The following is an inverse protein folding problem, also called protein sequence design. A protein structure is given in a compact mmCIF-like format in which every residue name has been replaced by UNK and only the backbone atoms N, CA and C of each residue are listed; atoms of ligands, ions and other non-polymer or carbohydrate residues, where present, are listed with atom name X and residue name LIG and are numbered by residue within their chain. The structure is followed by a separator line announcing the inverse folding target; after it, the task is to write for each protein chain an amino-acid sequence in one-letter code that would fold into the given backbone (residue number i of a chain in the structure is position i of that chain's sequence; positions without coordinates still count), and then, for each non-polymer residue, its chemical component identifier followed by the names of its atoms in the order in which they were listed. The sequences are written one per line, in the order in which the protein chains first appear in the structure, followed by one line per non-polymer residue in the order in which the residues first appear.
data_IF_268787818697
#
_entry.id   IF_268787818697
#
_cell.length_a   1.000
_cell.length_b   1.000
_cell.length_c   1.000
_cell.angle_alpha   90.00
_cell.angle_beta   90.00
_cell.angle_gamma   90.00
#
_symmetry.space_group_name_H-M   'P 1'
#
loop_
_entity.id
_entity.type
_entity.pdbx_description
1 polymer ?
#
# COMPACT_ATOMS: atom_id res chain seq x y z
N UNK A 1 10.43 20.77 7.76
CA UNK A 1 11.80 21.46 7.50
C UNK A 1 12.30 20.50 7.22
N UNK A 2 13.46 20.84 6.38
CA UNK A 2 14.82 20.12 5.70
C UNK A 2 15.94 19.97 6.84
N UNK A 3 16.51 18.72 7.22
CA UNK A 3 17.67 18.87 8.02
C UNK A 3 18.94 18.39 6.99
N UNK A 4 19.90 18.59 7.44
CA UNK A 4 21.49 17.89 6.94
C UNK A 4 21.49 17.30 7.32
N UNK A 5 22.11 16.03 6.77
CA UNK A 5 22.95 14.50 6.71
C UNK A 5 23.82 14.81 6.06
N UNK A 6 25.01 14.48 6.61
CA UNK A 6 26.35 13.91 5.63
C UNK A 6 26.41 12.47 5.60
N UNK A 7 26.91 12.29 4.60
CA UNK A 7 27.10 11.13 4.10
C UNK A 7 28.54 10.76 3.71
N UNK A 8 29.30 9.44 4.27
CA UNK A 8 30.33 9.07 3.34
C UNK A 8 30.09 7.94 2.37
N UNK A 9 30.14 8.26 1.24
CA UNK A 9 30.10 7.74 -0.30
C UNK A 9 31.84 7.21 -0.79
N UNK A 10 31.23 5.76 -0.98
CA UNK A 10 32.42 5.33 -1.62
C UNK A 10 32.87 5.88 -3.05
N UNK A 11 34.60 6.01 -3.35
CA UNK A 11 34.96 7.14 -4.40
C UNK A 11 34.25 6.52 -5.62
N UNK A 12 34.13 5.26 -6.44
CA UNK A 12 33.25 5.01 -7.32
C UNK A 12 31.25 5.06 -7.37
N UNK A 13 31.08 5.55 -5.76
CA UNK A 13 29.64 5.50 -5.93
C UNK A 13 29.57 7.16 -6.51
N UNK A 14 30.49 7.78 -5.80
CA UNK A 14 30.35 9.88 -5.84
C UNK A 14 30.32 9.65 -7.26
N UNK A 15 31.49 9.30 -7.86
CA UNK A 15 31.53 9.25 -9.48
C UNK A 15 30.74 8.80 -10.21
N UNK A 16 30.05 7.89 -9.54
CA UNK A 16 28.60 7.33 -10.84
C UNK A 16 27.84 8.58 -10.37
N UNK A 17 27.70 8.97 -9.52
CA UNK A 17 26.63 9.92 -8.97
C UNK A 17 26.68 11.15 -9.46
N UNK A 18 27.76 11.56 -9.70
CA UNK A 18 28.27 12.74 -10.22
C UNK A 18 28.09 12.66 -11.91
N UNK A 19 28.57 11.69 -12.59
CA UNK A 19 28.10 11.65 -13.78
C UNK A 19 26.59 11.46 -14.04
N UNK A 20 26.01 11.27 -13.51
CA UNK A 20 24.33 10.78 -13.41
C UNK A 20 23.85 12.21 -13.29
N UNK A 21 24.62 13.32 -12.48
CA UNK A 21 23.59 14.30 -12.21
C UNK A 21 24.20 15.12 -13.47
N UNK A 22 25.44 15.19 -13.93
CA UNK A 22 25.87 15.53 -15.16
C UNK A 22 24.48 15.38 -16.37
N UNK A 23 24.80 14.29 -16.49
CA UNK A 23 23.73 13.96 -17.86
C UNK A 23 22.25 14.48 -17.39
N UNK A 24 21.73 14.07 -16.43
CA UNK A 24 20.47 14.74 -16.18
C UNK A 24 20.33 16.34 -15.72
N UNK A 25 21.67 17.44 -16.05
CA UNK A 25 21.66 18.65 -15.86
C UNK A 25 21.01 19.10 -14.17
N UNK A 26 21.66 18.29 -13.30
CA UNK A 26 20.88 18.53 -12.09
C UNK A 26 22.10 18.92 -10.95
N UNK A 27 22.32 19.52 -10.32
CA UNK A 27 23.25 19.24 -9.24
C UNK A 27 23.30 18.42 -8.39
N UNK A 28 24.06 17.49 -8.38
CA UNK A 28 24.48 16.65 -7.19
C UNK A 28 23.44 16.39 -6.50
N UNK A 29 23.64 17.25 -5.53
CA UNK A 29 22.32 17.55 -4.34
C UNK A 29 21.23 17.19 -4.69
N UNK A 30 21.02 17.73 -6.05
CA UNK A 30 19.38 17.20 -6.54
C UNK A 30 18.57 16.32 -6.87
N UNK A 31 20.29 15.42 -7.28
CA UNK A 31 20.32 14.33 -7.74
C UNK A 31 20.08 13.25 -7.17
N UNK A 32 20.85 13.29 -6.09
CA UNK A 32 20.65 12.77 -4.79
C UNK A 32 19.33 11.96 -4.15
N UNK A 33 18.92 13.76 -4.27
CA UNK A 33 17.44 13.59 -3.11
C UNK A 33 16.47 12.93 -4.05
N UNK A 34 16.60 13.69 -5.45
CA UNK A 34 15.72 13.04 -6.26
C UNK A 34 16.09 10.90 -5.93
N UNK A 35 16.93 10.29 -6.38
CA UNK A 35 17.49 9.14 -6.23
C UNK A 35 16.89 8.53 -4.99
N UNK A 36 17.26 9.25 -3.96
CA UNK A 36 16.78 8.84 -2.46
C UNK A 36 15.41 8.88 -2.31
N UNK A 37 14.62 9.24 -3.24
CA UNK A 37 12.88 9.84 -3.08
C UNK A 37 12.00 8.35 -3.57
N UNK A 38 12.84 7.94 -4.97
CA UNK A 38 12.66 6.92 -5.28
C UNK A 38 12.45 5.66 -4.99
N UNK A 39 14.36 5.49 -3.74
CA UNK A 39 14.41 4.28 -3.47
C UNK A 39 13.72 4.01 -1.57
N UNK A 40 12.83 5.13 -1.41
CA UNK A 40 12.48 5.23 -0.02
C UNK A 40 11.07 4.07 -0.24
N UNK A 41 10.73 3.43 1.20
CA UNK A 41 9.59 2.21 0.77
C UNK A 41 8.44 3.43 0.66
N UNK A 42 7.01 2.92 0.17
CA UNK A 42 5.82 2.80 0.17
C UNK A 42 5.49 4.11 1.44
N UNK A 43 5.11 5.22 1.03
CA UNK A 43 4.37 6.15 1.95
C UNK A 43 2.81 5.95 2.23
N UNK A 44 2.56 5.83 3.66
CA UNK A 44 1.01 5.86 3.81
C UNK A 44 0.54 7.41 3.67
N UNK A 45 1.50 8.77 3.65
CA UNK A 45 1.26 9.98 4.06
C UNK A 45 0.36 11.04 3.29
N UNK A 46 -0.21 10.42 2.23
CA UNK A 46 -1.03 11.00 1.05
C UNK A 46 -2.28 10.70 1.99
N UNK A 47 -2.34 9.72 3.09
CA UNK A 47 -4.04 8.94 2.73
C UNK A 47 -4.46 9.64 3.68
N UNK A 48 -5.48 10.10 4.20
CA UNK A 48 -6.63 11.03 5.11
C UNK A 48 -6.17 9.82 6.55
N UNK A 49 -5.75 10.68 7.59
CA UNK A 49 -5.92 9.96 8.83
C UNK A 49 -7.61 9.56 9.12
N UNK A 50 -7.89 8.39 9.75
CA UNK A 50 -7.29 7.64 10.89
C UNK A 50 -6.39 6.34 9.62
N UNK A 51 -6.89 6.69 8.60
CA UNK A 51 -6.24 5.63 7.88
C UNK A 51 -4.77 5.27 7.49
N UNK A 52 -4.31 6.43 7.58
CA UNK A 52 -2.52 6.45 7.60
C UNK A 52 -1.94 5.65 8.99
N UNK A 53 -2.89 5.96 10.16
CA UNK A 53 -2.46 5.05 11.08
C UNK A 53 -2.29 3.57 10.66
N UNK A 54 -3.46 3.32 10.41
CA UNK A 54 -3.49 1.49 10.32
C UNK A 54 -2.46 1.27 8.84
N UNK A 55 -2.78 2.37 8.55
CA UNK A 55 -1.22 1.87 7.06
C UNK A 55 -0.13 2.20 7.21
N UNK A 56 0.56 2.96 8.37
CA UNK A 56 2.26 3.25 8.98
C UNK A 56 1.85 1.91 9.41
N UNK A 57 1.20 1.21 10.62
CA UNK A 57 1.44 0.03 11.12
C UNK A 57 1.47 -1.16 9.97
N UNK A 58 1.26 -1.40 9.24
CA UNK A 58 2.15 -2.10 7.93
C UNK A 58 3.28 -2.40 8.05
N UNK A 59 3.67 -1.05 7.36
CA UNK A 59 5.29 -0.86 7.02
C UNK A 59 5.89 -1.24 7.79
N UNK A 60 5.70 -1.62 9.15
CA UNK A 60 6.44 -2.44 10.71
C UNK A 60 6.44 -3.54 10.97
N UNK A 61 5.34 -4.33 10.04
CA UNK A 61 5.84 -5.85 10.26
C UNK A 61 6.35 -6.31 9.21
N UNK A 62 6.98 -8.20 9.89
CA UNK A 62 7.76 -8.73 9.00
C UNK A 62 6.95 -9.27 7.80
N UNK A 63 7.71 -10.13 6.93
CA UNK A 63 7.43 -10.59 5.80
C UNK A 63 6.05 -11.67 5.64
N UNK A 64 5.85 -11.61 6.46
CA UNK A 64 5.00 -13.17 6.99
C UNK A 64 3.75 -12.59 7.22
N UNK A 65 3.82 -11.43 8.39
CA UNK A 65 2.35 -10.71 8.50
C UNK A 65 2.08 -9.78 7.41
N UNK A 66 3.07 -9.36 6.79
CA UNK A 66 2.45 -8.63 5.60
C UNK A 66 1.81 -9.19 4.29
N UNK A 67 2.36 -10.83 4.00
CA UNK A 67 1.71 -11.84 3.14
C UNK A 67 0.84 -12.00 3.31
N UNK A 68 -0.13 -12.55 4.61
CA UNK A 68 -0.91 -12.55 5.42
C UNK A 68 -2.04 -11.42 4.93
N UNK A 69 -1.67 -10.42 5.27
CA UNK A 69 -2.45 -9.09 5.09
C UNK A 69 -2.62 -9.42 3.51
N UNK A 70 -1.94 -9.32 2.44
CA UNK A 70 -1.43 -8.91 1.00
C UNK A 70 -2.97 -10.31 0.76
N UNK A 71 -3.02 -11.06 1.12
CA UNK A 71 -3.85 -12.60 1.29
C UNK A 71 -5.04 -12.11 1.97
N UNK A 72 -5.25 -11.63 2.94
CA UNK A 72 -6.77 -11.77 3.13
C UNK A 72 -7.97 -11.62 2.58
N UNK A 73 -9.15 -12.14 3.17
CA UNK A 73 -10.26 -11.84 2.60
C UNK A 73 -11.47 -11.07 3.69
N UNK A 74 -11.96 -10.75 3.21
CA UNK A 74 -13.27 -10.82 4.50
C UNK A 74 -13.87 -12.19 4.80
N UNK A 75 -14.48 -12.40 6.03
CA UNK A 75 -15.07 -13.85 6.41
C UNK A 75 -16.04 -14.37 5.19
N UNK A 76 -16.28 -15.55 5.24
CA UNK A 76 -17.20 -16.19 4.37
C UNK A 76 -19.10 -15.28 4.42
N UNK A 77 -19.16 -15.63 5.72
CA UNK A 77 -20.41 -15.06 6.46
C UNK A 77 -20.68 -13.74 5.62
N UNK A 78 -19.58 -12.98 6.17
CA UNK A 78 -19.60 -11.41 5.65
C UNK A 78 -19.98 -11.18 3.98
N UNK A 79 -18.75 -11.92 3.78
CA UNK A 79 -19.21 -11.88 1.92
C UNK A 79 -20.60 -12.35 1.41
N UNK A 80 -21.54 -13.42 2.12
CA UNK A 80 -22.61 -13.66 1.73
C UNK A 80 -23.87 -12.79 2.35
N UNK A 81 -23.14 -12.08 3.79
CA UNK A 81 -24.27 -11.08 3.39
C UNK A 81 -24.00 -9.75 2.94
N UNK A 82 -23.36 -9.38 2.82
CA UNK A 82 -22.58 -8.33 1.86
C UNK A 82 -23.30 -8.70 0.42
N UNK A 83 -22.98 -9.71 -0.45
CA UNK A 83 -23.67 -9.86 -1.69
C UNK A 83 -25.49 -9.98 -1.84
N UNK A 84 -25.76 -10.92 -0.57
CA UNK A 84 -26.96 -10.50 -0.41
C UNK A 84 -27.58 -9.35 -0.20
N UNK A 85 -26.86 -8.43 0.55
CA UNK A 85 -27.50 -6.44 0.52
C UNK A 85 -27.67 -6.15 -0.98
N UNK A 86 -26.53 -6.33 -1.54
CA UNK A 86 -26.63 -5.49 -2.17
C UNK A 86 -26.97 -5.84 -3.95
N UNK A 87 -27.61 -7.78 -3.63
CA UNK A 87 -28.86 -7.97 -4.20
C UNK A 87 -30.21 -7.18 -3.82
N UNK A 88 -30.73 -6.80 -2.47
CA UNK A 88 -31.49 -6.66 -1.70
C UNK A 88 -31.96 -4.74 -2.43
N UNK A 89 -30.69 -4.43 -2.59
CA UNK A 89 -30.48 -2.52 -3.08
C UNK A 89 -31.08 -2.94 -4.22
N UNK A 90 -30.23 -3.64 -5.16
CA UNK A 90 -30.71 -3.70 -6.64
C UNK A 90 -32.33 -3.90 -6.82
N UNK A 91 -32.92 -4.52 -6.03
CA UNK A 91 -34.02 -5.10 -6.33
C UNK A 91 -35.51 -4.10 -5.38
N UNK A 92 -34.84 -2.77 -4.59
CA UNK A 92 -35.39 -2.00 -3.93
C UNK A 92 -35.97 -2.51 -2.68
N UNK A 93 -35.99 -3.91 -2.19
CA UNK A 93 -36.14 -4.22 -0.90
C UNK A 93 -35.63 -4.12 0.13
N UNK A 94 -34.32 -3.44 0.12
CA UNK A 94 -33.71 -3.24 1.29
C UNK A 94 -34.12 -2.23 2.32
N UNK A 95 -34.23 -2.84 3.65
CA UNK A 95 -34.39 -1.71 4.53
C UNK A 95 -33.59 -0.70 5.20
N UNK A 96 -33.85 0.53 5.90
CA UNK A 96 -32.96 1.44 6.16
C UNK A 96 -32.06 0.66 7.46
N UNK A 97 -31.99 -0.11 8.00
CA UNK A 97 -31.31 -0.52 8.91
C UNK A 97 -30.01 -1.38 8.39
N UNK A 98 -30.68 -2.29 7.31
CA UNK A 98 -29.76 -3.19 6.19
C UNK A 98 -28.79 -2.13 5.62
N UNK A 99 -29.10 -1.27 4.82
CA UNK A 99 -28.42 -0.27 3.71
C UNK A 99 -27.52 0.28 5.08
N UNK A 100 -27.94 0.61 6.39
CA UNK A 100 -26.50 1.10 7.45
C UNK A 100 -25.58 -0.40 7.58
N UNK A 101 -25.73 -1.29 7.50
CA UNK A 101 -25.43 -2.52 7.52
C UNK A 101 -24.47 -2.77 5.98
N UNK A 102 -24.93 -2.51 5.18
CA UNK A 102 -24.11 -2.79 3.74
C UNK A 102 -23.07 -1.33 3.55
N UNK A 103 -23.66 -0.46 4.13
CA UNK A 103 -22.46 0.75 4.28
C UNK A 103 -21.22 0.36 5.08
N UNK A 104 -21.34 -0.14 5.97
CA UNK A 104 -20.48 -0.51 6.89
C UNK A 104 -19.99 -1.58 6.36
N UNK A 105 -20.63 -2.42 5.98
CA UNK A 105 -19.68 -3.74 5.04
C UNK A 105 -18.67 -3.25 4.04
N UNK A 106 -19.36 -2.50 3.39
CA UNK A 106 -18.64 -1.64 2.18
C UNK A 106 -17.34 -0.75 2.43
N UNK A 107 -17.60 -0.15 3.63
CA UNK A 107 -16.06 0.46 4.36
C UNK A 107 -15.32 -0.37 4.58
N UNK A 108 -15.87 -1.38 5.07
CA UNK A 108 -14.68 -2.61 6.02
C UNK A 108 -13.88 -3.63 4.13
N UNK A 109 -15.21 -3.79 3.49
CA UNK A 109 -14.06 -4.26 2.65
C UNK A 109 -13.04 -3.65 1.90
N UNK A 110 -13.71 -1.91 1.72
CA UNK A 110 -12.85 -0.88 1.05
C UNK A 110 -11.28 -0.74 2.06
N UNK A 111 -11.38 -0.76 2.93
CA UNK A 111 -10.29 -0.60 3.96
C UNK A 111 -9.36 -1.86 4.25
N UNK A 112 -10.12 -3.18 4.00
CA UNK A 112 -9.38 -4.10 3.47
C UNK A 112 -8.62 -4.05 2.07
N UNK A 113 -8.98 -3.64 1.12
CA UNK A 113 -8.64 -3.78 0.03
C UNK A 113 -7.41 -2.77 -0.15
N UNK A 114 -7.43 -1.73 0.89
CA UNK A 114 -6.19 -0.25 1.07
C UNK A 114 -5.43 -1.19 1.15
N UNK A 115 -5.34 -2.02 2.65
CA UNK A 115 -4.41 -2.44 3.78
C UNK A 115 -3.77 -3.97 2.80
N UNK A 116 -4.57 -3.97 1.70
CA UNK A 116 -3.61 -5.55 0.82
C UNK A 116 -3.11 -4.96 0.55
N UNK A 117 -3.34 -3.72 -0.75
CA UNK A 117 -2.50 -2.87 -1.88
C UNK A 117 -1.18 -2.82 -1.01
N UNK A 118 -1.94 -1.80 0.25
CA UNK A 118 -0.21 -1.25 1.03
C UNK A 118 0.95 -2.78 1.77
N UNK A 119 0.15 -3.24 1.71
CA UNK A 119 1.05 -4.68 2.41
C UNK A 119 1.80 -5.05 1.04
N UNK A 120 1.08 -5.45 -0.12
CA UNK A 120 1.77 -5.50 -1.28
C UNK A 120 2.58 -4.79 -1.99
N UNK A 121 2.51 -3.36 -2.03
CA UNK A 121 3.60 -2.23 -2.07
C UNK A 121 4.80 -2.38 -1.38
N UNK A 122 4.82 -2.52 0.28
CA UNK A 122 6.03 -2.83 1.18
C UNK A 122 6.48 -3.90 0.83
N UNK A 123 5.94 -5.40 0.41
CA UNK A 123 6.47 -6.61 0.25
C UNK A 123 7.66 -6.46 -1.45
N UNK A 124 7.17 -5.78 -1.95
CA UNK A 124 7.57 -5.49 -3.77
C UNK A 124 8.43 -4.27 -3.19
N UNK A 125 8.30 -3.49 -2.43
CA UNK A 125 9.75 -2.12 -2.06
C UNK A 125 11.07 -3.15 -1.75
N UNK A 126 10.39 -4.46 -0.68
CA UNK A 126 11.56 -5.42 -0.14
C UNK A 126 12.00 -6.34 -1.19
N UNK A 127 11.62 -6.57 -1.99
CA UNK A 127 12.14 -7.42 -3.29
C UNK A 127 11.45 -8.55 -3.65
N UNK A 128 10.43 -8.82 -3.00
CA UNK A 128 9.83 -9.65 -3.42
C UNK A 128 8.94 -9.59 -4.42
N UNK A 129 8.34 -10.71 -5.59
CA UNK A 129 7.49 -10.72 -6.30
C UNK A 129 6.03 -10.64 -5.72
N UNK A 130 5.04 -9.95 -6.35
CA UNK A 130 3.75 -9.93 -5.85
C UNK A 130 2.88 -10.48 -7.06
N UNK A 131 2.13 -12.19 -6.73
CA UNK A 131 1.38 -12.53 -7.60
C UNK A 131 0.43 -11.26 -7.82
N UNK A 132 -0.44 -11.35 -9.16
CA UNK A 132 -1.25 -10.89 -9.46
C UNK A 132 -2.60 -11.05 -8.83
N UNK A 133 -3.47 -10.03 -8.87
CA UNK A 133 -4.74 -10.23 -7.85
C UNK A 133 -5.72 -11.31 -8.06
N UNK A 134 -5.68 -11.99 -9.10
CA UNK A 134 -6.29 -13.34 -10.09
C UNK A 134 -5.63 -14.68 -9.30
N UNK A 135 -3.95 -14.34 -9.53
CA UNK A 135 -3.35 -15.59 -8.90
C UNK A 135 -3.68 -15.88 -6.83
N UNK A 136 -3.89 -14.35 -6.58
CA UNK A 136 -4.11 -14.22 -5.32
C UNK A 136 -5.39 -15.14 -4.44
N UNK A 137 -6.37 -14.71 -5.65
CA UNK A 137 -7.74 -15.63 -5.86
C UNK A 137 -7.56 -17.03 -5.76
N UNK A 138 -6.55 -17.58 -6.95
CA UNK A 138 -7.00 -19.17 -6.61
C UNK A 138 -6.93 -19.94 -5.77
N UNK A 139 -7.54 -20.37 -5.33
CA UNK A 139 -7.19 -21.65 -4.35
C UNK A 139 -6.04 -22.40 -4.16
N UNK A 140 -5.84 -22.61 -3.43
CA UNK A 140 -4.42 -23.74 -3.34
C UNK A 140 -4.37 -24.84 -3.77
#
# INVERSE_FOLDING_TARGET
MAQTVTLQLPDEMLQRCQRGATAARKLLEEFLVDRLMEALPPSADAVPSPLREELRALELLDDQALWQMAQSQLSPARQRLYSRLLTKQSQGTITAQERNTLQALGDEARLLTLKKAHASLVLRWRGHRIPTPAALQKPA
#
